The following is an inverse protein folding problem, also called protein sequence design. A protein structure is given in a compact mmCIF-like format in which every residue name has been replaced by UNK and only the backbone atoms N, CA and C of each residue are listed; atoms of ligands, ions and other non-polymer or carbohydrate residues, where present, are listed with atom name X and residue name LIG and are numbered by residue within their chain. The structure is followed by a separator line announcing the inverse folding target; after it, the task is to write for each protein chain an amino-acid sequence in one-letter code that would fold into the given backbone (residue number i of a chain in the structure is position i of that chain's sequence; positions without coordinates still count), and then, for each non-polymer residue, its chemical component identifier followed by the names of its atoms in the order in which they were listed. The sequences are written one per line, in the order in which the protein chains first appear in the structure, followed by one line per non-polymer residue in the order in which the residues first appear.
data_IF_570048127614
#
_entry.id   IF_570048127614
#
_cell.length_a   1.000
_cell.length_b   1.000
_cell.length_c   1.000
_cell.angle_alpha   90.00
_cell.angle_beta   90.00
_cell.angle_gamma   90.00
#
_symmetry.space_group_name_H-M   'P 1'
#
loop_
_entity.id
_entity.type
_entity.pdbx_description
1 polymer ?
#
# COMPACT_ATOMS: atom_id res chain seq x y z
N UNK A 1 48.02 49.75 42.12
CA UNK A 1 46.93 50.18 41.28
C UNK A 1 47.20 49.57 40.01
N UNK A 2 46.88 49.00 39.37
CA UNK A 2 45.55 47.96 39.16
C UNK A 2 45.37 46.76 39.13
N UNK A 3 44.07 45.83 39.72
CA UNK A 3 44.29 44.43 39.82
C UNK A 3 43.29 43.50 39.02
N UNK A 4 43.32 42.50 38.34
CA UNK A 4 42.67 41.89 37.80
C UNK A 4 41.82 41.82 36.70
N UNK A 5 41.18 41.33 35.79
CA UNK A 5 40.89 39.65 35.59
C UNK A 5 41.07 39.42 34.11
N UNK A 6 41.77 38.11 34.06
CA UNK A 6 40.84 37.26 33.24
C UNK A 6 40.03 37.20 32.50
N UNK A 7 40.20 36.47 31.54
CA UNK A 7 40.12 34.44 31.36
C UNK A 7 40.27 34.28 29.66
N UNK A 8 41.04 32.77 30.28
CA UNK A 8 41.32 31.78 29.55
C UNK A 8 40.86 31.86 27.95
N UNK A 9 41.77 31.43 27.21
CA UNK A 9 41.38 30.77 25.72
C UNK A 9 42.50 29.55 25.22
N UNK A 10 42.26 28.34 25.68
CA UNK A 10 43.14 27.07 25.41
C UNK A 10 42.78 27.07 24.58
N UNK A 11 43.99 27.00 23.01
CA UNK A 11 44.15 26.07 22.03
C UNK A 11 44.65 24.42 22.90
N UNK A 12 44.32 23.68 21.91
CA UNK A 12 44.36 23.39 20.34
C UNK A 12 43.35 21.58 20.21
N UNK A 13 43.41 21.44 19.02
CA UNK A 13 44.12 20.20 18.48
C UNK A 13 43.20 19.92 17.03
N UNK A 14 44.56 20.07 15.71
CA UNK A 14 44.52 19.65 14.72
C UNK A 14 44.50 18.26 15.03
N UNK A 15 43.72 17.56 14.23
CA UNK A 15 44.28 15.88 13.59
C UNK A 15 43.51 15.88 12.18
N UNK A 16 43.59 15.69 10.91
CA UNK A 16 43.04 15.64 10.40
C UNK A 16 42.11 14.11 10.10
N UNK A 17 41.16 13.97 9.54
CA UNK A 17 40.76 12.46 8.76
C UNK A 17 39.67 12.90 7.23
N UNK A 18 39.96 12.56 6.05
CA UNK A 18 38.85 12.95 5.14
C UNK A 18 37.71 11.93 5.08
N UNK A 19 36.65 12.47 5.46
CA UNK A 19 36.08 11.62 5.40
C UNK A 19 35.47 11.60 3.81
N UNK A 20 36.06 10.74 3.12
CA UNK A 20 34.82 10.27 2.18
C UNK A 20 33.63 10.10 1.63
N UNK A 21 32.47 11.23 1.84
CA UNK A 21 31.30 11.31 1.22
C UNK A 21 30.72 10.24 0.67
N UNK A 22 31.28 8.65 0.76
CA UNK A 22 30.33 7.46 -0.02
C UNK A 22 28.71 7.79 0.12
N UNK A 23 28.19 8.44 -0.97
CA UNK A 23 26.41 8.17 -1.02
C UNK A 23 25.93 6.95 -0.69
N UNK A 24 25.37 6.67 0.87
CA UNK A 24 24.38 5.57 1.50
C UNK A 24 23.16 5.86 -0.10
N UNK A 25 23.75 5.40 -1.20
CA UNK A 25 22.24 4.88 -1.97
C UNK A 25 22.60 3.78 -1.85
N UNK A 26 20.47 3.56 -1.51
CA UNK A 26 20.14 2.08 -1.05
C UNK A 26 20.12 1.68 0.11
N UNK A 27 19.22 3.41 0.45
CA UNK A 27 18.14 2.83 2.05
C UNK A 27 16.94 1.50 0.96
N UNK A 28 17.53 0.21 2.02
CA UNK A 28 16.53 -0.81 0.95
C UNK A 28 14.93 0.02 1.22
N UNK A 29 14.14 0.30 0.65
CA UNK A 29 12.25 0.30 0.77
C UNK A 29 11.98 -0.89 1.68
N UNK A 30 11.95 -0.59 2.74
CA UNK A 30 11.49 -1.15 4.13
C UNK A 30 10.16 -1.61 3.61
N UNK A 31 9.78 -3.15 3.69
CA UNK A 31 8.75 -3.41 3.43
C UNK A 31 7.56 -3.19 4.82
N UNK A 32 7.02 -2.31 4.69
CA UNK A 32 6.27 -1.38 5.75
C UNK A 32 4.76 -2.29 5.93
N UNK A 33 4.19 -3.17 5.16
CA UNK A 33 3.21 -3.85 5.30
C UNK A 33 3.19 -5.52 5.50
N UNK A 34 3.74 -6.12 7.00
CA UNK A 34 3.87 -6.88 7.11
C UNK A 34 3.51 -6.94 8.18
N UNK A 35 2.69 -5.94 8.93
CA UNK A 35 2.73 -5.59 10.52
C UNK A 35 1.09 -6.77 10.87
N UNK A 36 1.19 -6.72 12.41
CA UNK A 36 -0.36 -7.37 12.52
C UNK A 36 -1.73 -6.45 12.45
N UNK A 37 -2.01 -6.49 11.40
CA UNK A 37 -3.76 -6.16 10.91
C UNK A 37 -4.70 -6.96 11.21
N UNK A 38 -5.60 -6.46 11.64
CA UNK A 38 -7.15 -7.16 11.74
C UNK A 38 -7.75 -7.62 10.56
N UNK A 39 -7.73 -8.79 10.44
CA UNK A 39 -8.44 -9.04 8.89
C UNK A 39 -9.56 -8.73 8.75
N UNK A 40 -9.97 -8.45 7.56
CA UNK A 40 -11.06 -7.70 6.94
C UNK A 40 -12.03 -8.74 7.16
N UNK A 41 -13.35 -8.07 6.79
CA UNK A 41 -14.99 -8.73 7.11
C UNK A 41 -14.98 -9.75 6.01
N UNK A 42 -14.47 -9.15 4.65
CA UNK A 42 -14.55 -9.84 3.65
C UNK A 42 -13.65 -11.20 3.33
N UNK A 43 -12.85 -11.71 4.49
CA UNK A 43 -11.60 -12.68 4.14
C UNK A 43 -12.46 -13.96 4.03
N UNK A 44 -11.57 -14.21 3.20
CA UNK A 44 -12.65 -15.32 2.23
C UNK A 44 -11.49 -15.90 1.27
N UNK A 45 -11.96 -17.02 0.44
CA UNK A 45 -11.72 -17.38 -1.21
C UNK A 45 -13.02 -17.70 -2.03
N UNK A 46 -12.81 -16.43 -3.28
CA UNK A 46 -13.45 -16.21 -3.86
C UNK A 46 -13.51 -16.73 -5.33
N UNK A 47 -13.83 -17.34 -6.56
CA UNK A 47 -13.46 -16.38 -8.33
C UNK A 47 -14.42 -15.31 -8.44
N UNK A 48 -13.68 -14.88 -9.34
CA UNK A 48 -14.40 -13.63 -9.88
C UNK A 48 -15.04 -13.69 -11.13
N UNK A 49 -15.60 -12.90 -12.03
CA UNK A 49 -16.59 -13.21 -12.65
C UNK A 49 -15.83 -12.81 -13.97
N UNK A 50 -14.14 -12.49 -14.17
CA UNK A 50 -13.12 -12.62 -15.06
C UNK A 50 -12.75 -13.85 -15.55
N UNK A 51 -12.92 -15.37 -14.57
CA UNK A 51 -12.49 -16.34 -14.68
C UNK A 51 -11.15 -16.48 -14.04
N UNK A 52 -10.80 -15.51 -12.98
CA UNK A 52 -9.77 -15.55 -12.00
C UNK A 52 -10.59 -15.84 -10.32
N UNK A 53 -9.27 -15.76 -9.21
CA UNK A 53 -9.88 -15.82 -8.15
C UNK A 53 -9.45 -15.03 -7.22
N UNK A 54 -9.92 -14.53 -6.15
CA UNK A 54 -9.05 -13.58 -4.88
C UNK A 54 -8.91 -14.56 -3.77
N UNK A 55 -7.80 -14.66 -2.79
CA UNK A 55 -8.23 -14.78 -1.81
C UNK A 55 -7.55 -14.00 -0.77
N UNK A 56 -8.80 -13.51 -0.04
CA UNK A 56 -8.49 -12.18 0.97
C UNK A 56 -8.31 -13.15 2.68
N UNK A 57 -6.99 -12.69 2.44
CA UNK A 57 -6.48 -13.97 3.89
C UNK A 57 -6.33 -12.46 4.77
N UNK A 58 -5.75 -13.19 5.96
CA UNK A 58 -5.84 -11.84 7.68
C UNK A 58 -4.70 -10.58 6.46
N UNK A 59 -3.60 -11.08 6.07
CA UNK A 59 -2.68 -10.16 6.35
C UNK A 59 -1.76 -9.81 4.35
N UNK A 60 -2.71 -10.36 3.75
CA UNK A 60 -2.61 -10.63 2.33
C UNK A 60 -3.54 -10.77 1.58
N UNK A 61 -3.78 -9.97 0.29
CA UNK A 61 -4.71 -10.19 -0.60
C UNK A 61 -4.19 -11.17 -1.51
N UNK A 62 -4.40 -11.98 -2.34
CA UNK A 62 -3.63 -12.38 -3.54
C UNK A 62 -4.63 -12.70 -4.95
N UNK A 63 -4.35 -12.31 -5.66
CA UNK A 63 -5.25 -12.42 -6.73
C UNK A 63 -4.66 -12.94 -7.87
N UNK A 64 -5.08 -13.75 -8.07
CA UNK A 64 -4.40 -15.40 -9.30
C UNK A 64 -5.55 -15.50 -10.08
N UNK A 65 -5.18 -16.26 -11.40
CA UNK A 65 -5.34 -16.76 -12.71
C UNK A 65 -4.86 -17.46 -13.70
N UNK A 66 -4.92 -17.18 -15.20
CA UNK A 66 -4.08 -18.26 -16.27
C UNK A 66 -2.58 -17.58 -16.17
N UNK A 67 -2.25 -16.46 -15.80
CA UNK A 67 -1.02 -15.49 -15.79
C UNK A 67 -0.18 -15.64 -14.24
N UNK A 68 -0.60 -16.38 -13.48
CA UNK A 68 -0.19 -16.70 -11.30
C UNK A 68 -0.97 -15.93 -10.83
N UNK A 69 -0.34 -15.57 -9.72
CA UNK A 69 -0.39 -14.80 -8.42
C UNK A 69 -0.10 -13.82 -8.35
N UNK A 70 -0.73 -12.77 -8.13
CA UNK A 70 0.03 -11.57 -7.23
C UNK A 70 -0.25 -11.12 -5.93
N UNK A 71 0.22 -10.91 -5.39
CA UNK A 71 0.82 -10.64 -3.69
C UNK A 71 0.45 -9.48 -3.08
N UNK A 72 -0.35 -8.73 -2.78
CA UNK A 72 -0.46 -7.64 -1.91
C UNK A 72 -0.47 -7.37 -0.31
N UNK A 73 0.72 -7.08 0.36
CA UNK A 73 0.62 -7.31 1.70
C UNK A 73 -0.02 -6.21 2.45
N UNK A 74 -1.01 -6.33 3.32
CA UNK A 74 -1.55 -5.03 3.94
C UNK A 74 -0.46 -4.62 5.28
N UNK A 75 -0.44 -2.97 4.78
CA UNK A 75 -0.50 -2.23 5.57
C UNK A 75 -1.53 -1.74 6.34
N UNK A 76 -2.65 -1.48 6.10
CA UNK A 76 -3.55 -0.57 6.76
C UNK A 76 -5.06 -1.68 6.33
N UNK A 77 -5.82 -2.14 7.42
CA UNK A 77 -7.69 -2.35 6.87
C UNK A 77 -8.39 -1.55 7.47
N UNK A 78 -9.51 -0.61 6.76
CA UNK A 78 -10.33 0.37 6.69
C UNK A 78 -11.28 0.17 6.50
N UNK A 79 -11.95 -0.81 7.94
CA UNK A 79 -13.49 -1.62 7.75
C UNK A 79 -14.55 -0.87 7.81
N UNK A 80 -14.25 0.19 8.43
CA UNK A 80 -15.40 1.77 8.45
C UNK A 80 -15.51 2.01 6.78
N UNK A 81 -14.44 2.26 6.14
CA UNK A 81 -14.56 2.94 5.02
C UNK A 81 -14.47 1.95 3.69
N UNK A 82 -14.29 1.02 3.70
CA UNK A 82 -14.38 -0.09 2.95
C UNK A 82 -13.42 -0.38 2.22
N UNK A 83 -11.86 -0.50 2.49
CA UNK A 83 -10.56 -0.29 2.01
C UNK A 83 -9.63 -0.99 2.68
N UNK A 84 -8.49 -1.49 2.01
CA UNK A 84 -7.63 -1.76 2.04
C UNK A 84 -6.22 -1.25 1.59
N UNK A 85 -5.18 -0.54 2.32
CA UNK A 85 -3.77 -0.35 1.58
C UNK A 85 -3.05 -1.43 1.99
N UNK A 86 -2.30 -1.72 0.41
CA UNK A 86 -1.17 -3.03 0.72
C UNK A 86 0.20 -2.04 0.36
N UNK A 87 1.08 -3.34 -0.19
CA UNK A 87 1.89 -3.02 -0.48
C UNK A 87 2.54 -4.42 -1.57
N UNK A 88 2.31 -4.02 -2.80
CA UNK A 88 2.47 -5.25 -3.99
C UNK A 88 4.02 -5.72 -3.87
N UNK A 89 4.01 -7.09 -3.75
CA UNK A 89 5.02 -7.84 -3.68
C UNK A 89 6.13 -7.61 -4.51
N UNK A 90 7.76 -7.23 -4.58
CA UNK A 90 8.73 -7.09 -4.68
C UNK A 90 9.03 -8.01 -6.15
N UNK A 91 8.18 -9.51 -5.97
CA UNK A 91 8.05 -10.35 -7.80
C UNK A 91 7.31 -9.57 -8.53
N UNK A 92 6.17 -8.74 -8.18
CA UNK A 92 5.40 -8.55 -9.50
C UNK A 92 6.06 -7.76 -10.68
N UNK A 93 5.46 -8.58 -11.88
CA UNK A 93 6.48 -8.05 -13.07
C UNK A 93 5.91 -6.37 -13.27
N UNK A 94 4.81 -6.03 -12.60
CA UNK A 94 4.80 -4.33 -13.05
C UNK A 94 4.17 -3.88 -11.09
N UNK A 95 4.23 -2.40 -11.16
CA UNK A 95 4.42 -1.93 -10.18
C UNK A 95 4.80 -2.38 -8.91
N UNK A 96 6.15 -3.05 -9.07
CA UNK A 96 6.94 -3.84 -7.90
C UNK A 96 7.39 -3.01 -6.69
N UNK A 97 6.60 -3.42 -5.22
CA UNK A 97 7.13 -2.46 -4.29
C UNK A 97 6.28 -1.12 -3.92
N UNK A 98 5.69 -1.10 -5.34
CA UNK A 98 4.57 0.06 -4.94
C UNK A 98 3.45 -0.32 -3.82
N UNK A 99 2.27 0.75 -3.97
CA UNK A 99 1.33 0.44 -2.76
C UNK A 99 0.10 0.43 -3.88
N UNK A 100 -0.93 -0.23 -3.65
CA UNK A 100 -2.01 -0.62 -4.14
C UNK A 100 -3.32 -0.17 -2.81
N UNK A 101 -4.47 0.05 -3.14
CA UNK A 101 -5.53 0.63 -2.92
C UNK A 101 -7.09 -0.44 -3.39
N UNK A 102 -7.34 -1.21 -2.70
CA UNK A 102 -8.41 -2.05 -2.74
C UNK A 102 -9.62 -1.43 -1.85
N UNK A 103 -11.01 -1.19 -2.74
CA UNK A 103 -12.00 -0.98 -2.08
C UNK A 103 -13.19 -2.05 -2.59
N UNK A 104 -13.92 -2.36 -1.54
CA UNK A 104 -14.89 -3.11 -1.18
C UNK A 104 -16.37 -2.54 -1.32
N UNK A 105 -17.75 -3.19 -1.23
CA UNK A 105 -19.01 -3.07 -1.59
C UNK A 105 -20.04 -3.92 -1.95
N UNK A 106 -20.98 -3.44 -1.39
CA UNK A 106 -21.70 -5.07 -1.51
C UNK A 106 -23.17 -4.47 -1.80
N UNK A 107 -23.67 -4.79 -3.41
CA UNK A 107 -24.46 -4.52 -4.06
C UNK A 107 -26.11 -5.56 -4.31
N UNK A 108 -27.15 -5.98 -3.46
CA UNK A 108 -27.91 -7.19 -2.92
C UNK A 108 -27.15 -7.72 -2.51
N UNK A 109 -26.98 -8.86 -2.48
CA UNK A 109 -26.31 -9.99 -1.83
C UNK A 109 -25.07 -9.99 -2.37
N UNK A 110 -24.79 -9.12 -3.63
CA UNK A 110 -23.03 -9.64 -4.18
C UNK A 110 -22.20 -8.98 -3.34
N UNK A 111 -21.00 -9.47 -3.28
CA UNK A 111 -19.62 -8.92 -2.88
C UNK A 111 -18.87 -8.54 -4.39
N UNK A 112 -18.51 -7.18 -4.18
CA UNK A 112 -17.58 -6.61 -4.98
C UNK A 112 -16.65 -5.66 -4.73
N UNK A 113 -15.21 -6.18 -5.25
CA UNK A 113 -13.89 -5.09 -5.15
C UNK A 113 -13.36 -4.39 -6.54
N UNK A 114 -12.59 -3.61 -5.80
CA UNK A 114 -12.27 -2.35 -6.94
C UNK A 114 -10.75 -2.40 -6.35
N UNK A 115 -9.72 -2.50 -7.56
CA UNK A 115 -8.03 -2.09 -7.17
C UNK A 115 -8.08 -0.37 -7.65
N UNK A 116 -8.34 0.40 -6.97
CA UNK A 116 -8.67 1.78 -6.92
C UNK A 116 -7.70 2.52 -7.19
N UNK A 117 -6.13 1.93 -6.55
CA UNK A 117 -4.87 2.28 -7.35
C UNK A 117 -4.06 1.43 -7.25
N UNK A 118 -3.50 1.33 -7.87
CA UNK A 118 -2.34 0.55 -8.58
C UNK A 118 -0.89 0.39 -8.53
N UNK A 119 -0.01 2.12 -7.97
CA UNK A 119 0.93 2.41 -8.16
C UNK A 119 1.50 3.64 -7.41
N UNK A 120 0.92 3.40 -6.17
CA UNK A 120 0.86 4.82 -5.37
C UNK A 120 2.63 4.19 -4.82
N UNK A 121 3.66 5.77 -4.67
CA UNK A 121 5.22 5.87 -4.23
C UNK A 121 4.97 5.38 -2.90
N UNK A 122 4.04 5.60 -2.59
CA UNK A 122 3.92 5.77 -0.98
C UNK A 122 2.70 5.49 -0.47
N UNK A 123 2.32 4.49 0.70
CA UNK A 123 1.02 4.23 1.65
C UNK A 123 0.59 5.63 1.85
N UNK A 124 0.89 6.40 2.25
CA UNK A 124 -0.16 7.67 2.50
C UNK A 124 -0.93 8.15 1.17
N UNK A 125 -0.03 7.87 -0.05
CA UNK A 125 -0.80 8.46 -1.60
C UNK A 125 -1.92 7.62 -1.71
N UNK A 126 -1.48 6.25 -1.61
CA UNK A 126 -2.46 5.27 -1.91
C UNK A 126 -3.91 5.72 -1.03
N UNK A 127 -3.68 6.09 0.29
CA UNK A 127 -4.73 6.47 1.34
C UNK A 127 -5.40 7.74 0.62
N UNK A 128 -4.30 8.72 -0.26
CA UNK A 128 -5.28 10.26 -0.54
C UNK A 128 -6.48 9.90 -1.03
N UNK A 129 -7.12 9.70 -0.43
CA UNK A 129 -8.82 9.99 -1.34
C UNK A 129 -9.04 11.34 -2.66
N UNK A 130 -8.30 12.38 -2.08
CA UNK A 130 -8.03 13.25 -2.76
C UNK A 130 -7.51 13.46 -4.13
N UNK A 131 -5.97 12.47 -4.18
CA UNK A 131 -5.50 12.54 -5.52
C UNK A 131 -6.53 11.32 -5.88
N UNK A 132 -6.71 10.11 -5.28
CA UNK A 132 -6.88 9.29 -5.84
C UNK A 132 -8.70 8.78 -5.04
N UNK A 133 -9.91 9.64 -6.03
CA UNK A 133 -11.18 9.04 -5.31
C UNK A 133 -11.63 7.91 -5.09
N UNK A 134 -12.70 7.91 -4.31
CA UNK A 134 -13.41 6.91 -4.08
C UNK A 134 -13.81 5.76 -5.28
N UNK A 135 -13.90 4.25 -5.45
CA UNK A 135 -14.29 3.85 -6.44
C UNK A 135 -16.10 3.99 -6.47
N UNK A 136 -16.59 4.36 -6.98
CA UNK A 136 -18.40 4.79 -7.54
C UNK A 136 -19.09 3.35 -7.38
N UNK A 137 -19.71 3.30 -6.36
CA UNK A 137 -20.67 1.96 -5.84
C UNK A 137 -21.55 1.46 -6.22
N UNK A 138 -22.55 2.85 -6.55
CA UNK A 138 -23.57 2.66 -7.13
C UNK A 138 -24.23 1.49 -8.62
N UNK A 139 -23.16 1.38 -9.15
CA UNK A 139 -23.25 0.50 -10.23
C UNK A 139 -22.30 -0.32 -10.48
N UNK A 140 -22.00 -1.02 -9.68
CA UNK A 140 -20.85 -2.03 -9.64
C UNK A 140 -20.54 -2.95 -11.05
N UNK A 141 -21.97 -3.42 -11.33
CA UNK A 141 -21.78 -5.10 -12.35
C UNK A 141 -21.26 -3.85 -13.76
N UNK A 142 -21.50 -2.32 -13.94
CA UNK A 142 -21.08 -1.78 -15.16
C UNK A 142 -20.08 -0.75 -15.25
N UNK A 143 -19.82 -0.17 -14.32
CA UNK A 143 -18.82 1.01 -14.12
C UNK A 143 -18.49 1.46 -12.55
N UNK A 144 -17.56 2.23 -12.42
CA UNK A 144 -17.62 2.94 -11.16
C UNK A 144 -15.85 3.10 -10.54
N UNK A 145 -14.96 1.23 -11.13
CA UNK A 145 -13.67 1.20 -10.66
C UNK A 145 -12.64 2.26 -11.60
N UNK A 146 -11.65 2.26 -11.17
CA UNK A 146 -10.58 2.84 -11.48
C UNK A 146 -10.92 4.61 -11.48
N UNK A 147 -9.69 4.65 -12.32
CA UNK A 147 -9.34 6.53 -11.73
C UNK A 147 -10.71 7.06 -12.42
N UNK A 148 -11.10 6.81 -13.80
CA UNK A 148 -12.38 7.38 -14.05
C UNK A 148 -13.57 6.48 -14.19
N UNK A 149 -13.87 5.56 -13.45
CA UNK A 149 -15.22 5.12 -13.73
C UNK A 149 -15.86 4.53 -14.36
N UNK A 150 -15.10 4.18 -15.51
CA UNK A 150 -15.47 3.53 -16.76
C UNK A 150 -15.31 1.91 -16.36
N UNK A 151 -14.86 1.31 -15.82
CA UNK A 151 -14.55 0.45 -15.21
C UNK A 151 -15.70 -0.84 -14.99
N UNK A 152 -16.32 -1.90 -14.77
CA UNK A 152 -17.10 -2.71 -13.62
C UNK A 152 -16.05 -2.87 -12.80
N UNK A 153 -16.87 -3.41 -11.39
CA UNK A 153 -16.26 -3.93 -10.23
C UNK A 153 -15.86 -5.11 -10.36
N UNK A 154 -14.99 -5.81 -9.78
CA UNK A 154 -15.22 -7.08 -9.73
C UNK A 154 -15.62 -8.14 -8.85
N UNK A 155 -17.16 -9.16 -9.26
CA UNK A 155 -17.48 -9.61 -8.69
C UNK A 155 -17.07 -10.86 -8.04
N UNK A 156 -16.95 -10.75 -6.74
CA UNK A 156 -16.56 -11.61 -5.62
C UNK A 156 -17.48 -13.08 -5.05
N UNK A 157 -17.37 -14.23 -5.89
CA UNK A 157 -18.60 -14.91 -5.61
C UNK A 157 -17.59 -16.01 -4.77
N UNK A 158 -18.25 -16.71 -3.34
CA UNK A 158 -17.47 -17.48 -2.45
C UNK A 158 -17.20 -18.83 -2.93
N UNK A 159 -16.33 -19.34 -2.07
CA UNK A 159 -15.93 -20.45 -2.52
C UNK A 159 -16.06 -21.22 -1.41
N UNK A 160 -16.49 -22.95 -1.05
CA UNK A 160 -16.28 -23.51 0.16
C UNK A 160 -15.25 -24.09 -0.32
#
# INVERSE_FOLDING_TARGET
MFAKDTKYGALVVTCGLSLIGASSAALATERTCYGKVTAPSIAGYYSDNFGGYQLVGKSIWISGGSQGELLFHYCAVMEAEKHIVTQNDATHGWNPNEYSRFEWTKSGTDLWYCQQVFSAKTEREAADFTAHPKADTRDPGTKGCGKNGKFPWTKMTPKD
#
